data_IF_888102001467
#
_entry.id   IF_888102001467
#
_cell.length_a   1.000
_cell.length_b   1.000
_cell.length_c   1.000
_cell.angle_alpha   90.00
_cell.angle_beta   90.00
_cell.angle_gamma   90.00
#
_symmetry.space_group_name_H-M   'P 1'
#
loop_
_entity.id
_entity.type
_entity.pdbx_description
1 polymer ?
#
# COMPACT_ATOMS: atom_id res chain seq x y z
N UNK A 1 0.07 8.60 5.38
CA UNK A 1 0.35 10.07 5.66
C UNK A 1 0.62 10.53 7.03
N UNK A 2 -0.24 9.56 7.98
CA UNK A 2 0.35 10.15 9.49
C UNK A 2 1.46 9.42 9.83
N UNK A 3 1.51 8.46 9.53
CA UNK A 3 2.34 7.36 10.49
C UNK A 3 4.03 7.99 9.79
N UNK A 4 4.11 8.54 8.51
CA UNK A 4 5.17 9.06 7.91
C UNK A 4 5.53 10.57 9.07
N UNK A 5 4.43 10.91 9.04
CA UNK A 5 4.56 12.46 9.94
C UNK A 5 5.01 11.86 11.26
N UNK A 6 4.27 11.33 11.83
CA UNK A 6 4.76 10.99 12.81
C UNK A 6 6.08 10.03 13.53
N UNK A 7 6.72 9.44 12.28
CA UNK A 7 8.04 9.33 12.30
C UNK A 7 9.08 10.61 12.14
N UNK A 8 8.43 11.65 12.04
CA UNK A 8 9.56 13.10 11.80
C UNK A 8 9.51 13.17 10.57
N UNK A 9 9.23 12.54 9.54
CA UNK A 9 10.08 12.68 7.61
C UNK A 9 8.70 13.26 7.70
N UNK A 10 9.37 14.69 6.58
CA UNK A 10 8.44 15.31 5.61
C UNK A 10 7.50 14.33 4.83
N UNK A 11 6.42 14.44 4.93
CA UNK A 11 5.42 13.85 4.45
C UNK A 11 4.31 14.68 3.35
N UNK A 12 4.46 14.59 2.20
CA UNK A 12 3.31 15.10 1.06
C UNK A 12 2.51 13.61 1.12
N UNK A 13 1.44 14.17 0.87
CA UNK A 13 -0.19 13.57 0.57
C UNK A 13 -1.30 14.28 -0.44
N UNK A 14 -1.34 13.41 -1.68
CA UNK A 14 -2.17 13.64 -2.44
C UNK A 14 -2.26 12.33 -3.85
N UNK A 15 -2.57 12.76 -4.72
CA UNK A 15 -3.20 12.07 -6.05
C UNK A 15 -4.84 12.64 -6.12
N UNK A 16 -5.15 11.02 -6.38
CA UNK A 16 -6.63 11.22 -6.58
C UNK A 16 -7.62 11.47 -5.30
N UNK A 17 -6.88 11.90 -4.72
CA UNK A 17 -7.49 12.62 -3.43
C UNK A 17 -6.52 13.78 -2.90
N UNK A 18 -7.33 14.53 -1.56
CA UNK A 18 -6.72 15.97 -1.69
C UNK A 18 -6.38 16.91 -2.53
N UNK A 19 -4.85 17.71 -2.89
CA UNK A 19 -4.79 18.52 -3.56
C UNK A 19 -3.98 17.58 -4.42
N UNK A 20 -3.91 18.45 -5.55
CA UNK A 20 -2.38 17.81 -6.60
C UNK A 20 -0.83 18.38 -6.16
N UNK A 21 -0.32 17.16 -6.19
CA UNK A 21 1.20 17.60 -5.54
C UNK A 21 1.85 18.79 -6.13
N UNK A 22 1.80 18.49 -7.88
CA UNK A 22 2.57 19.28 -8.52
C UNK A 22 2.61 20.45 -8.21
N UNK A 23 2.21 21.86 -7.31
CA UNK A 23 2.22 22.95 -7.05
C UNK A 23 3.38 22.64 -5.66
N UNK A 24 3.36 21.51 -5.35
CA UNK A 24 4.49 21.80 -3.93
C UNK A 24 5.85 21.14 -4.33
N UNK A 25 6.11 20.66 -6.07
CA UNK A 25 6.78 19.98 -6.17
C UNK A 25 8.50 20.95 -6.07
N UNK A 26 8.74 22.44 -6.02
CA UNK A 26 9.65 22.95 -5.73
C UNK A 26 10.03 22.80 -4.31
N UNK A 27 9.18 22.47 -3.13
CA UNK A 27 9.23 22.43 -1.93
C UNK A 27 9.90 21.09 -1.52
N UNK A 28 9.74 19.76 -2.46
CA UNK A 28 9.78 18.34 -1.79
C UNK A 28 11.53 18.33 -2.51
N UNK A 29 12.33 17.40 -1.14
CA UNK A 29 13.14 17.06 -1.52
C UNK A 29 13.75 15.52 -1.46
N UNK A 30 14.92 14.93 -1.77
CA UNK A 30 15.01 13.40 -2.01
C UNK A 30 14.60 12.79 -1.26
N UNK A 31 14.70 13.05 0.62
CA UNK A 31 14.45 12.45 2.02
C UNK A 31 13.05 12.63 2.09
N UNK A 32 11.99 13.39 1.68
CA UNK A 32 10.66 13.16 2.02
C UNK A 32 9.67 12.01 1.65
N UNK A 33 8.94 11.48 1.89
CA UNK A 33 7.87 11.10 1.73
C UNK A 33 6.62 11.56 0.59
N UNK A 34 6.58 10.84 -0.04
CA UNK A 34 5.40 10.98 -1.27
C UNK A 34 4.74 10.34 -0.93
N UNK A 35 3.22 10.25 -1.01
CA UNK A 35 2.00 9.08 -0.27
C UNK A 35 1.03 10.14 -1.68
N UNK A 36 0.83 8.90 -2.46
CA UNK A 36 -0.26 9.16 -3.72
C UNK A 36 -1.22 8.45 -3.79
N UNK A 37 -2.12 8.36 -3.70
CA UNK A 37 -3.49 7.83 -3.76
C UNK A 37 -3.60 8.11 -5.09
N UNK A 38 -3.77 6.64 -6.37
CA UNK A 38 -4.20 6.64 -7.42
C UNK A 38 -5.56 5.77 -8.15
N UNK A 39 -6.09 6.34 -8.92
CA UNK A 39 -7.22 6.17 -9.75
C UNK A 39 -6.85 4.68 -11.00
N UNK A 40 -7.31 3.99 -11.23
CA UNK A 40 -7.30 3.35 -12.35
C UNK A 40 -7.34 3.86 -13.61
N UNK A 41 -7.86 5.56 -13.76
CA UNK A 41 -7.90 6.18 -15.02
C UNK A 41 -6.57 7.08 -14.58
N UNK A 42 -5.87 7.10 -13.94
CA UNK A 42 -4.70 7.97 -13.66
C UNK A 42 -3.78 6.86 -14.10
N UNK A 43 -3.84 5.58 -13.39
CA UNK A 43 -2.51 4.66 -14.05
C UNK A 43 -2.90 3.65 -15.27
N UNK A 44 -4.51 3.97 -15.92
CA UNK A 44 -3.99 3.71 -17.63
C UNK A 44 -3.44 4.25 -18.54
N UNK A 45 -2.77 5.24 -17.81
CA UNK A 45 -2.11 6.60 -19.23
C UNK A 45 -0.54 5.99 -18.20
N UNK A 46 -0.41 5.22 -17.52
CA UNK A 46 0.99 5.38 -16.72
C UNK A 46 2.06 4.57 -17.58
N UNK A 47 3.09 5.04 -18.39
CA UNK A 47 3.52 4.43 -19.35
C UNK A 47 5.00 3.91 -18.52
N UNK A 48 5.98 4.48 -17.79
CA UNK A 48 7.35 4.27 -17.59
C UNK A 48 8.06 4.22 -16.40
N UNK A 49 6.58 5.05 -15.24
CA UNK A 49 6.98 4.80 -14.27
C UNK A 49 6.38 4.42 -13.32
N UNK A 50 7.12 3.99 -12.19
CA UNK A 50 6.89 3.11 -11.00
C UNK A 50 7.27 3.66 -10.15
N UNK A 51 5.90 3.60 -8.77
CA UNK A 51 6.77 4.79 -7.67
C UNK A 51 7.42 3.44 -6.56
N UNK A 52 8.77 3.36 -5.75
CA UNK A 52 9.54 2.68 -4.87
C UNK A 52 8.74 1.95 -3.70
N UNK A 53 7.76 2.11 -3.90
CA UNK A 53 6.94 1.18 -3.07
C UNK A 53 5.50 1.55 -3.43
N UNK A 54 4.76 0.46 -4.23
CA UNK A 54 2.94 0.18 -4.20
C UNK A 54 2.16 -0.01 -3.57
N UNK A 55 0.90 0.05 -3.43
CA UNK A 55 -0.20 -1.18 -2.91
C UNK A 55 -1.21 -1.00 -3.81
N UNK A 56 -1.61 -2.66 -3.73
CA UNK A 56 -3.14 -2.69 -4.36
C UNK A 56 -4.28 -3.29 -3.89
N UNK A 57 -4.81 -2.67 -2.42
CA UNK A 57 -5.71 -3.02 -1.98
C UNK A 57 -6.77 -4.39 -2.39
N UNK A 58 -7.40 -3.78 -3.09
CA UNK A 58 -8.18 -4.89 -4.04
C UNK A 58 -8.67 -4.93 -5.39
N UNK A 59 -9.15 -5.50 -5.89
CA UNK A 59 -9.77 -5.63 -7.33
C UNK A 59 -11.04 -6.33 -7.33
N UNK A 60 -12.06 -5.57 -7.16
CA UNK A 60 -13.23 -5.52 -7.31
C UNK A 60 -14.47 -5.08 -8.47
N UNK A 61 -15.25 -5.24 -9.05
CA UNK A 61 -15.66 -4.44 -10.31
C UNK A 61 -16.25 -3.49 -9.61
N UNK A 62 -16.05 -2.39 -10.77
CA UNK A 62 -15.78 -1.00 -10.32
C UNK A 62 -15.32 0.12 -11.99
N UNK A 63 -16.74 0.71 -11.89
CA UNK A 63 -16.03 1.50 -13.31
C UNK A 63 -15.75 0.68 -14.39
N UNK A 64 -16.68 -0.31 -14.75
CA UNK A 64 -16.89 -0.77 -15.63
C UNK A 64 -17.66 -0.54 -16.74
N UNK A 65 -18.20 1.17 -16.66
CA UNK A 65 -18.92 1.69 -17.75
C UNK A 65 -17.43 2.49 -18.20
N UNK A 66 -16.36 2.82 -17.98
CA UNK A 66 -15.18 3.33 -18.07
C UNK A 66 -14.17 2.37 -19.31
N UNK A 67 -14.01 1.17 -18.11
CA UNK A 67 -12.71 -0.30 -18.07
C UNK A 67 -13.61 -1.00 -19.58
N UNK A 68 -14.65 -1.08 -19.20
CA UNK A 68 -15.59 -2.56 -19.99
C UNK A 68 -15.51 -3.60 -19.61
N UNK A 69 -14.32 -4.21 -18.99
CA UNK A 69 -13.79 -5.34 -18.67
C UNK A 69 -13.32 -5.03 -17.47
N UNK A 70 -13.42 -6.33 -16.75
CA UNK A 70 -12.68 -6.65 -15.23
C UNK A 70 -10.74 -6.78 -15.69
N UNK A 71 -10.52 -7.04 -16.95
CA UNK A 71 -9.77 -7.38 -17.23
C UNK A 71 -8.44 -6.15 -17.92
N UNK A 72 -9.29 -5.29 -18.38
CA UNK A 72 -8.90 -3.63 -18.71
C UNK A 72 -8.93 -3.00 -17.83
N UNK A 73 -9.59 -2.88 -16.32
CA UNK A 73 -9.91 -2.85 -15.13
C UNK A 73 -8.58 -3.32 -14.47
N UNK A 74 -8.18 -4.44 -14.38
CA UNK A 74 -7.15 -5.35 -13.74
C UNK A 74 -5.61 -4.83 -14.65
N UNK A 75 -5.43 -4.65 -15.90
CA UNK A 75 -4.39 -4.02 -16.29
C UNK A 75 -4.15 -3.16 -16.16
N UNK A 76 -5.16 -1.85 -16.32
CA UNK A 76 -4.91 -0.63 -15.81
C UNK A 76 -4.59 -0.23 -14.17
N UNK A 77 -4.86 -0.99 -13.15
CA UNK A 77 -4.59 -0.89 -11.84
C UNK A 77 -3.05 -1.78 -11.79
N UNK A 78 -2.45 -2.73 -12.68
CA UNK A 78 -1.22 -3.65 -12.57
C UNK A 78 0.09 -2.94 -12.68
N UNK A 79 -0.52 -1.17 -13.67
CA UNK A 79 0.71 -0.68 -14.31
C UNK A 79 1.49 0.07 -12.85
N UNK A 80 1.11 0.22 -11.96
CA UNK A 80 1.61 0.37 -10.87
C UNK A 80 2.89 -0.33 -9.72
N UNK A 81 2.93 -1.70 -11.00
CA UNK A 81 3.61 -2.41 -10.61
C UNK A 81 4.91 -2.35 -11.75
N UNK A 82 3.83 -2.58 -12.74
CA UNK A 82 4.73 -3.43 -14.19
C UNK A 82 6.27 -2.48 -14.49
N UNK A 83 6.27 -1.60 -14.39
CA UNK A 83 7.80 -0.51 -14.21
C UNK A 83 8.28 -0.62 -13.06
N UNK A 84 8.46 -1.41 -11.89
CA UNK A 84 9.20 -1.37 -10.66
C UNK A 84 10.33 -1.83 -10.85
N UNK A 85 11.26 -2.23 -10.60
CA UNK A 85 12.86 -3.01 -10.68
C UNK A 85 12.51 -3.55 -9.43
N UNK A 86 14.12 -4.67 -9.27
CA UNK A 86 14.26 -5.74 -8.31
C UNK A 86 14.17 -4.76 -7.81
N UNK A 87 14.59 -3.77 -7.07
CA UNK A 87 14.28 -2.96 -5.31
C UNK A 87 13.41 -2.63 -5.24
N UNK A 88 12.31 -2.31 -6.12
CA UNK A 88 10.61 -2.30 -5.53
C UNK A 88 10.26 -3.22 -4.54
N UNK A 89 9.42 -2.50 -3.63
CA UNK A 89 8.47 -3.28 -3.38
C UNK A 89 6.83 -2.72 -3.52
N UNK A 90 6.40 -4.45 -3.56
CA UNK A 90 4.51 -4.13 -3.92
C UNK A 90 4.08 -5.14 -2.51
N UNK A 91 3.15 -4.00 -1.91
CA UNK A 91 2.30 -4.83 -0.84
C UNK A 91 0.62 -5.15 -1.64
N UNK A 92 0.56 -6.14 -1.55
CA UNK A 92 -0.65 -7.18 -1.97
C UNK A 92 -1.85 -7.60 -1.13
N UNK A 93 -3.20 -7.31 -1.10
CA UNK A 93 -4.15 -8.44 -0.47
C UNK A 93 -4.21 -9.86 -0.57
N UNK A 94 -3.30 -10.07 0.28
CA UNK A 94 -3.47 -12.18 -0.08
C UNK A 94 -5.10 -12.26 0.43
N UNK A 95 -6.17 -11.28 1.19
CA UNK A 95 -7.43 -11.66 1.31
C UNK A 95 -8.38 -11.24 -0.26
N UNK A 96 -7.62 -10.71 -0.92
CA UNK A 96 -8.50 -10.42 -2.51
C UNK A 96 -7.59 -10.89 -3.57
N UNK A 97 -8.13 -11.77 -4.43
CA UNK A 97 -7.94 -13.05 -5.04
C UNK A 97 -8.02 -12.03 -6.40
N UNK A 98 -8.62 -10.69 -6.62
CA UNK A 98 -8.04 -10.13 -8.34
C UNK A 98 -6.72 -9.49 -7.51
N UNK A 99 -6.32 -8.56 -6.19
CA UNK A 99 -5.35 -8.21 -5.90
C UNK A 99 -4.16 -9.20 -5.78
N UNK A 100 -4.40 -10.40 -5.38
CA UNK A 100 -3.33 -10.97 -5.26
C UNK A 100 -2.56 -11.70 -6.52
N UNK A 101 -3.62 -11.65 -7.43
CA UNK A 101 -3.04 -12.17 -8.86
C UNK A 101 -2.22 -11.22 -9.83
N UNK A 102 -2.18 -10.11 -9.22
CA UNK A 102 -0.86 -9.15 -9.96
C UNK A 102 0.46 -9.56 -9.04
N UNK A 103 0.64 -10.24 -8.34
CA UNK A 103 1.95 -10.92 -8.09
C UNK A 103 2.64 -11.20 -9.26
N UNK A 104 2.49 -11.78 -10.36
CA UNK A 104 3.20 -12.34 -11.50
C UNK A 104 4.12 -11.04 -12.17
N UNK A 105 3.53 -9.80 -11.81
CA UNK A 105 3.32 -8.69 -12.37
C UNK A 105 4.63 -7.73 -11.43
N UNK A 106 5.03 -8.03 -10.00
CA UNK A 106 6.34 -8.20 -9.10
C UNK A 106 7.49 -8.82 -9.50
N UNK A 107 8.09 -7.55 -9.89
CA UNK A 107 10.01 -8.12 -9.90
C UNK A 107 10.81 -8.23 -8.49
N UNK A 108 10.30 -7.20 -7.88
CA UNK A 108 10.90 -6.86 -6.51
C UNK A 108 10.55 -7.82 -5.62
N UNK A 109 10.41 -6.77 -4.01
CA UNK A 109 10.15 -8.08 -2.95
C UNK A 109 8.70 -7.58 -2.98
N UNK A 110 8.08 -8.95 -2.86
CA UNK A 110 6.10 -8.97 -2.61
C UNK A 110 6.46 -9.13 -1.15
N UNK A 111 5.72 -8.26 -0.46
CA UNK A 111 4.72 -8.11 0.82
C UNK A 111 3.46 -8.35 0.85
N UNK A 112 2.57 -8.97 1.71
CA UNK A 112 1.54 -9.32 1.61
C UNK A 112 0.76 -9.05 3.14
N UNK A 113 -0.73 -8.67 2.93
CA UNK A 113 -1.39 -8.52 3.84
C UNK A 113 -2.91 -8.78 4.29
N UNK A 114 -3.07 -9.64 5.57
CA UNK A 114 -4.77 -10.25 5.54
C UNK A 114 -4.61 -10.50 6.52
N UNK A 115 -5.83 -10.33 6.62
CA UNK A 115 -6.82 -10.36 8.18
C UNK A 115 -7.29 -11.86 8.12
N UNK A 116 -6.78 -13.06 7.27
CA UNK A 116 -7.36 -14.12 6.92
C UNK A 116 -6.56 -15.18 7.67
N UNK A 117 -5.45 -14.70 7.34
CA UNK A 117 -4.55 -15.76 7.22
C UNK A 117 -2.83 -15.02 7.59
N UNK A 118 -2.07 -15.86 8.68
CA UNK A 118 -0.39 -15.43 8.52
C UNK A 118 -0.39 -15.14 7.22
N UNK A 119 0.77 -14.44 6.97
CA UNK A 119 1.54 -14.20 5.67
C UNK A 119 3.21 -14.37 5.76
N UNK A 120 4.34 -14.58 5.15
CA UNK A 120 5.78 -14.47 5.41
C UNK A 120 6.21 -13.37 5.31
N UNK A 121 5.66 -12.44 4.46
CA UNK A 121 6.32 -11.14 4.72
C UNK A 121 5.26 -9.95 4.50
N UNK A 122 5.11 -9.18 5.19
CA UNK A 122 3.84 -8.14 5.36
C UNK A 122 3.16 -7.68 6.68
N UNK A 123 2.33 -7.75 6.35
CA UNK A 123 1.59 -7.50 7.84
C UNK A 123 0.24 -8.50 8.07
N UNK A 124 -0.18 -9.22 8.97
CA UNK A 124 -1.48 -9.85 9.14
C UNK A 124 -2.13 -10.09 10.38
N UNK A 125 -3.32 -10.06 10.89
CA UNK A 125 -3.83 -10.62 11.83
C UNK A 125 -3.72 -11.95 12.62
N UNK A 126 -3.53 -12.15 13.94
CA UNK A 126 -3.83 -13.33 14.18
C UNK A 126 -4.23 -13.34 16.34
N UNK A 127 -4.80 -13.85 16.33
CA UNK A 127 -5.90 -13.67 17.31
C UNK A 127 -6.98 -11.76 17.45
N UNK A 128 -6.45 -11.25 18.59
CA UNK A 128 -6.45 -9.63 18.65
C UNK A 128 -5.46 -9.08 18.12
N UNK A 129 -4.71 -9.42 17.47
CA UNK A 129 -3.51 -8.80 17.00
C UNK A 129 -2.65 -8.48 16.43
N UNK A 130 -2.21 -7.26 15.57
CA UNK A 130 -1.78 -7.09 14.15
C UNK A 130 0.12 -7.17 14.07
N UNK A 131 0.54 -8.12 13.76
CA UNK A 131 1.44 -8.51 13.54
C UNK A 131 2.57 -7.85 12.11
N UNK A 132 3.62 -7.74 12.35
CA UNK A 132 4.38 -7.11 10.95
C UNK A 132 5.35 -8.34 11.12
N UNK A 133 5.86 -8.95 9.64
CA UNK A 133 6.52 -10.00 9.68
C UNK A 133 7.69 -9.67 8.03
N UNK A 134 8.96 -10.10 8.39
CA UNK A 134 9.81 -10.23 7.41
C UNK A 134 11.04 -11.06 7.39
N UNK A 135 12.22 -10.67 6.84
CA UNK A 135 13.27 -11.88 6.85
C UNK A 135 13.94 -11.45 8.55
N UNK A 136 13.39 -10.64 9.20
CA UNK A 136 13.90 -10.89 10.67
C UNK A 136 12.97 -11.17 11.47
N UNK A 137 12.01 -11.98 11.18
CA UNK A 137 10.97 -12.97 11.68
C UNK A 137 9.88 -11.91 11.93
N UNK A 138 9.04 -12.57 13.45
CA UNK A 138 7.79 -11.65 12.74
C UNK A 138 7.78 -10.67 14.42
N UNK A 139 7.11 -9.46 14.16
CA UNK A 139 6.93 -8.95 15.95
C UNK A 139 5.37 -8.12 16.26
N UNK A 140 4.93 -8.77 17.29
CA UNK A 140 3.96 -8.03 17.39
C UNK A 140 3.65 -5.87 17.15
N UNK A 141 2.95 -5.67 16.54
CA UNK A 141 2.75 -4.33 16.67
C UNK A 141 1.87 -3.43 17.67
N UNK A 142 0.18 -4.29 17.20
CA UNK A 142 -0.96 -3.54 18.26
C UNK A 142 -1.80 -4.55 18.30
N UNK A 143 -2.62 -4.42 19.01
CA UNK A 143 -3.85 -4.90 19.60
C UNK A 143 -4.92 -4.32 18.11
N UNK A 144 -5.86 -5.45 17.48
CA UNK A 144 -7.08 -4.95 16.65
C UNK A 144 -7.63 -4.12 17.00
N UNK A 145 -8.37 -4.21 18.64
CA UNK A 145 -9.07 -2.97 19.33
C UNK A 145 -8.81 -1.76 19.29
N UNK A 146 -7.10 -1.44 19.03
CA UNK A 146 -6.60 -0.07 18.92
C UNK A 146 -7.23 0.86 18.14
N UNK A 147 -7.11 -0.03 17.06
CA UNK A 147 -7.54 0.65 15.50
C UNK A 147 -8.85 1.71 15.81
N UNK A 148 -9.08 3.08 15.67
CA UNK A 148 -9.88 3.82 16.05
C UNK A 148 -11.15 3.60 15.02
N UNK A 149 -10.74 3.49 13.79
CA UNK A 149 -11.69 3.04 12.45
C UNK A 149 -12.40 1.90 12.50
N UNK A 150 -13.95 2.04 12.16
CA UNK A 150 -14.31 0.54 12.82
C UNK A 150 -15.01 0.08 11.03
N UNK A 151 -15.35 -1.42 11.35
CA UNK A 151 -15.28 -1.96 10.05
C UNK A 151 -14.17 -3.23 9.48
N UNK A 152 -14.26 -4.50 9.38
CA UNK A 152 -13.25 -4.94 8.66
C UNK A 152 -12.36 -4.64 7.59
N UNK A 153 -13.09 -3.72 6.93
CA UNK A 153 -12.03 -3.46 5.32
C UNK A 153 -10.60 -2.09 6.14
N UNK A 154 -11.63 -1.17 7.35
CA UNK A 154 -10.70 -0.40 7.79
C UNK A 154 -8.97 -1.12 8.65
N UNK A 155 -9.48 -2.45 9.10
CA UNK A 155 -8.10 -3.53 9.73
C UNK A 155 -7.30 -4.14 8.23
N UNK A 156 -8.12 -4.20 7.34
CA UNK A 156 -7.07 -4.28 5.73
C UNK A 156 -6.22 -3.45 5.73
N UNK A 157 -7.08 -2.01 5.52
CA UNK A 157 -6.68 -0.10 5.56
C UNK A 157 -5.25 -0.17 6.17
N UNK A 158 -5.79 -0.43 7.75
CA UNK A 158 -4.72 -0.52 8.29
C UNK A 158 -3.27 -1.34 8.38
N UNK A 159 -3.47 -2.75 8.24
CA UNK A 159 -2.58 -3.74 7.83
C UNK A 159 -1.66 -3.32 6.22
N UNK A 160 -2.07 -2.78 5.13
CA UNK A 160 -1.49 -2.68 3.90
C UNK A 160 -0.96 -1.15 4.67
N UNK A 161 -1.24 -0.44 5.03
CA UNK A 161 -0.59 1.14 5.73
C UNK A 161 0.81 0.50 6.75
N UNK A 162 0.57 0.00 7.13
CA UNK A 162 1.59 -0.76 8.46
C UNK A 162 2.62 -1.19 7.47
N UNK A 163 2.63 -2.34 6.70
CA UNK A 163 3.34 -3.30 5.71
C UNK A 163 4.33 -2.20 4.79
N UNK A 164 3.00 -0.69 4.58
CA UNK A 164 4.45 0.51 3.60
C UNK A 164 4.90 0.57 4.42
N UNK A 165 3.91 1.77 5.51
CA UNK A 165 5.35 2.33 6.51
C UNK A 165 6.45 1.38 6.86
N UNK A 166 6.42 0.46 7.29
CA UNK A 166 7.81 -0.48 7.99
C UNK A 166 8.34 -0.64 6.21
N UNK A 167 7.91 -0.79 5.28
CA UNK A 167 9.11 -0.78 3.86
C UNK A 167 9.60 0.20 3.33
N UNK A 168 9.01 1.43 4.25
CA UNK A 168 9.63 2.70 4.12
C UNK A 168 10.94 3.06 5.26
N UNK A 169 10.78 2.06 6.45
CA UNK A 169 11.70 2.16 7.86
C UNK A 169 10.80 3.73 8.60
N UNK A 170 9.55 3.42 8.36
CA UNK A 170 8.98 4.19 9.99
C UNK A 170 8.90 2.94 10.93
N UNK A 171 9.18 3.75 11.85
CA UNK A 171 9.45 2.82 13.53
C UNK A 171 8.40 2.27 13.78
N UNK A 172 8.71 1.44 14.55
CA UNK A 172 7.07 0.63 14.97
C UNK A 172 6.18 1.88 16.06
N UNK A 173 6.52 2.74 16.72
CA UNK A 173 6.08 3.27 17.44
C UNK A 173 5.29 4.18 16.56
N UNK A 174 5.83 5.08 15.62
CA UNK A 174 5.26 6.06 14.83
C UNK A 174 4.24 5.11 13.86
N UNK A 175 4.10 3.92 13.35
CA UNK A 175 3.01 3.07 13.22
C UNK A 175 2.17 2.85 14.14
N UNK A 176 1.94 2.67 15.04
CA UNK A 176 1.40 2.40 16.19
C UNK A 176 0.31 3.99 16.35
N UNK A 177 1.21 4.77 16.50
CA UNK A 177 0.89 6.40 16.76
C UNK A 177 -0.53 6.65 15.61
N UNK A 178 -0.27 6.27 14.55
CA UNK A 178 -0.43 7.16 13.23
C UNK A 178 -1.60 6.48 12.44
#
# INVERSE_FOLDING_TARGET
GRMGQMSGRRTWVGGNIGRPLISDLAEMSAGDLIIMELSSFQLEIWEDLSPAIAAVLNITPNHLDRHKTMDHYTAAKANILRHQGPEGVAVLSADDPGALGLREEVRGRLRLFSRRSPVEDGAFVDGNRIWLCGPEGRRALCAVSDIRLRGGHNVLNVLAAAALAEAVGVPDEAIVEG
#
